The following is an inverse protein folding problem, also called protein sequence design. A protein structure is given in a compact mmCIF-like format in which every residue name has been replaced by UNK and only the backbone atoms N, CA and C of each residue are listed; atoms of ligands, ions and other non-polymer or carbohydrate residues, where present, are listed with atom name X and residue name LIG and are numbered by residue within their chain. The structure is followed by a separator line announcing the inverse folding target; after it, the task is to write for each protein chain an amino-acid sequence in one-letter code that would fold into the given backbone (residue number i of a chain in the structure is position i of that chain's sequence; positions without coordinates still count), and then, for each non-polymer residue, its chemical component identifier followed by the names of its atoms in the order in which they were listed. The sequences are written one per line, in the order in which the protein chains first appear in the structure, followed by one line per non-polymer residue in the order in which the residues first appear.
data_IF_466535449238
#
_entry.id   IF_466535449238
#
_cell.length_a   1.000
_cell.length_b   1.000
_cell.length_c   1.000
_cell.angle_alpha   90.00
_cell.angle_beta   90.00
_cell.angle_gamma   90.00
#
_symmetry.space_group_name_H-M   'P 1'
#
loop_
_entity.id
_entity.type
_entity.pdbx_description
1 polymer ?
#
# COMPACT_ATOMS: atom_id res chain seq x y z
N UNK A 1 16.73 17.12 9.52
CA UNK A 1 17.41 17.26 7.85
C UNK A 1 17.05 16.51 6.90
N UNK A 2 15.64 17.18 6.42
CA UNK A 2 15.28 16.38 4.80
C UNK A 2 15.82 16.26 3.77
N UNK A 3 16.35 15.29 3.54
CA UNK A 3 17.10 14.90 2.85
C UNK A 3 16.08 14.57 1.15
N UNK A 4 16.71 15.34 0.23
CA UNK A 4 16.11 15.31 -1.06
C UNK A 4 16.79 13.87 -1.86
N UNK A 5 15.69 12.81 -2.21
CA UNK A 5 16.36 11.69 -3.26
C UNK A 5 15.89 11.85 -4.53
N UNK A 6 16.89 11.93 -5.27
CA UNK A 6 16.56 12.40 -6.83
C UNK A 6 15.70 11.76 -7.38
N UNK A 7 14.75 11.84 -8.56
CA UNK A 7 13.41 11.80 -8.74
C UNK A 7 13.74 10.34 -9.77
N UNK A 8 14.03 10.11 -10.21
CA UNK A 8 14.71 8.66 -10.83
C UNK A 8 14.97 7.37 -10.09
N UNK A 9 15.76 7.83 -8.64
CA UNK A 9 15.41 6.69 -7.52
C UNK A 9 14.85 6.66 -7.15
N UNK A 10 13.67 8.01 -6.74
CA UNK A 10 12.23 7.81 -5.85
C UNK A 10 11.65 6.78 -7.06
N UNK A 11 11.30 6.99 -8.62
CA UNK A 11 10.56 6.22 -9.64
C UNK A 11 11.28 5.03 -9.36
N UNK A 12 12.27 4.34 -9.13
CA UNK A 12 12.96 3.64 -9.69
C UNK A 12 12.39 2.54 -8.20
N UNK A 13 12.73 2.87 -6.89
CA UNK A 13 12.50 2.69 -5.81
C UNK A 13 11.08 2.46 -5.48
N UNK A 14 10.08 2.88 -6.05
CA UNK A 14 7.90 2.53 -6.19
C UNK A 14 8.16 1.68 -7.23
N UNK A 15 8.77 1.59 -8.11
CA UNK A 15 9.11 0.52 -9.33
C UNK A 15 9.31 -1.13 -9.08
N UNK A 16 10.35 -1.38 -8.09
CA UNK A 16 10.89 -1.92 -7.49
C UNK A 16 9.94 -2.43 -6.42
N UNK A 17 9.39 -1.50 -5.72
CA UNK A 17 8.37 -1.56 -4.85
C UNK A 17 7.24 -2.58 -5.12
N UNK A 18 6.51 -2.12 -6.24
CA UNK A 18 5.25 -2.87 -6.56
C UNK A 18 5.62 -4.01 -7.53
N UNK A 19 6.77 -4.23 -8.42
CA UNK A 19 7.62 -5.71 -8.85
C UNK A 19 7.56 -6.48 -7.87
N UNK A 20 8.37 -6.02 -6.55
CA UNK A 20 8.29 -7.22 -5.31
C UNK A 20 7.32 -7.52 -4.79
N UNK A 21 6.39 -6.93 -4.87
CA UNK A 21 5.17 -7.13 -4.79
C UNK A 21 3.99 -7.94 -5.26
N UNK A 22 4.05 -8.29 -6.50
CA UNK A 22 4.02 -8.90 -8.18
C UNK A 22 2.46 -7.78 -8.26
N UNK A 23 2.20 -6.65 -8.07
CA UNK A 23 1.35 -5.94 -8.24
C UNK A 23 1.52 -5.65 -10.00
N UNK A 24 0.53 -6.10 -10.87
CA UNK A 24 0.44 -5.81 -12.00
C UNK A 24 -0.23 -3.61 -12.20
N UNK A 25 1.08 -3.39 -13.28
CA UNK A 25 0.82 -1.69 -12.92
C UNK A 25 1.30 -1.37 -14.32
N UNK A 26 0.97 -0.34 -14.88
CA UNK A 26 0.99 -0.01 -16.36
C UNK A 26 1.86 1.85 -15.71
N UNK A 27 2.98 2.23 -16.33
CA UNK A 27 3.51 3.19 -16.68
C UNK A 27 2.83 4.47 -16.65
N UNK A 28 2.37 5.68 -16.76
CA UNK A 28 1.95 6.86 -17.63
C UNK A 28 2.35 8.18 -16.93
N UNK A 29 2.69 8.76 -17.77
CA UNK A 29 3.15 10.36 -17.49
C UNK A 29 2.05 11.30 -17.69
N UNK A 30 1.39 11.91 -16.72
CA UNK A 30 0.12 12.77 -16.83
C UNK A 30 0.76 13.83 -16.87
N UNK A 31 2.13 14.92 -16.53
CA UNK A 31 2.43 15.16 -16.53
C UNK A 31 3.82 14.93 -17.36
N UNK A 32 4.20 15.36 -18.40
CA UNK A 32 5.96 14.80 -19.44
C UNK A 32 6.93 15.58 -18.25
N UNK A 33 8.09 14.76 -18.22
CA UNK A 33 9.08 15.37 -17.86
C UNK A 33 9.05 15.68 -16.04
N UNK A 34 7.67 15.71 -15.48
CA UNK A 34 7.55 16.53 -14.04
C UNK A 34 7.17 15.36 -13.41
N UNK A 35 6.54 14.02 -13.74
CA UNK A 35 5.83 13.13 -13.01
C UNK A 35 5.37 12.16 -13.71
N UNK A 36 5.77 10.51 -12.97
CA UNK A 36 5.18 9.56 -13.38
C UNK A 36 4.37 8.81 -12.44
N UNK A 37 3.03 8.16 -12.89
CA UNK A 37 2.55 7.01 -12.48
C UNK A 37 2.24 6.29 -12.67
N UNK A 38 2.31 5.26 -11.35
CA UNK A 38 2.21 3.92 -11.71
C UNK A 38 0.44 3.10 -11.52
N UNK A 39 -0.01 2.94 -12.26
CA UNK A 39 -1.44 2.91 -12.81
C UNK A 39 -1.49 1.33 -12.42
N UNK A 40 -2.35 1.08 -11.26
CA UNK A 40 -2.91 -0.63 -10.84
C UNK A 40 -4.00 -0.69 -10.94
N UNK A 41 -4.04 -0.84 -12.14
CA UNK A 41 -5.96 -0.91 -12.45
C UNK A 41 -6.53 -2.17 -11.75
N UNK A 42 -6.16 -3.05 -11.35
CA UNK A 42 -6.80 -4.31 -10.88
C UNK A 42 -7.75 -3.69 -9.28
N UNK A 43 -6.44 -2.56 -9.20
CA UNK A 43 -6.71 -2.38 -7.51
C UNK A 43 -7.31 -0.75 -7.23
N UNK A 44 -7.76 -0.27 -8.78
CA UNK A 44 -8.11 0.70 -8.82
C UNK A 44 -6.90 2.15 -7.91
N UNK A 45 -6.07 1.57 -8.06
CA UNK A 45 -4.88 2.81 -6.94
C UNK A 45 -3.37 3.36 -8.09
N UNK A 46 -3.61 4.65 -8.45
CA UNK A 46 -3.02 5.33 -8.81
C UNK A 46 -1.73 6.01 -7.81
N UNK A 47 -0.26 5.37 -8.16
CA UNK A 47 0.99 6.10 -7.43
C UNK A 47 2.04 6.93 -8.00
N UNK A 48 1.49 8.04 -7.81
CA UNK A 48 2.39 9.11 -8.40
C UNK A 48 3.47 9.65 -7.65
N UNK A 49 4.82 9.45 -8.36
CA UNK A 49 6.54 9.88 -7.90
C UNK A 49 6.15 11.18 -8.33
N UNK A 50 6.57 12.03 -7.46
CA UNK A 50 6.38 13.85 -7.98
C UNK A 50 8.06 14.94 -7.73
N UNK A 51 7.69 15.44 -8.28
CA UNK A 51 8.72 17.07 -7.24
C UNK A 51 7.30 17.80 -6.57
N UNK A 52 8.03 18.06 -5.42
CA UNK A 52 7.27 18.39 -4.26
C UNK A 52 6.63 20.11 -4.61
N UNK A 53 7.54 20.73 -5.36
CA UNK A 53 7.15 21.91 -6.41
C UNK A 53 5.88 22.12 -6.97
N UNK A 54 5.56 20.59 -7.74
CA UNK A 54 4.22 20.49 -8.85
C UNK A 54 3.45 19.67 -8.34
N UNK A 55 3.19 19.23 -6.90
CA UNK A 55 1.86 18.63 -6.01
C UNK A 55 0.42 19.01 -6.53
N UNK A 56 0.44 20.19 -6.41
CA UNK A 56 -0.81 20.38 -6.56
C UNK A 56 -1.36 20.75 -7.84
N UNK A 57 -0.87 20.91 -8.97
CA UNK A 57 -0.53 20.78 -10.25
C UNK A 57 -1.02 19.25 -10.69
N UNK A 58 -0.12 19.02 -10.28
CA UNK A 58 -0.21 17.09 -10.32
C UNK A 58 -1.40 16.24 -9.78
N UNK A 59 -1.79 16.46 -8.68
CA UNK A 59 -2.58 16.15 -8.33
C UNK A 59 -4.10 16.45 -8.78
N UNK A 60 -4.10 17.61 -9.05
CA UNK A 60 -5.11 17.77 -10.23
C UNK A 60 -5.65 17.27 -11.22
N UNK A 61 -4.44 17.18 -11.98
CA UNK A 61 -4.07 16.97 -13.24
C UNK A 61 -4.97 15.17 -13.34
N UNK A 62 -3.95 14.33 -12.44
CA UNK A 62 -4.16 12.48 -11.82
C UNK A 62 -5.82 12.24 -11.62
N UNK A 63 -6.32 13.09 -10.55
CA UNK A 63 -8.04 12.95 -10.47
C UNK A 63 -8.50 13.49 -11.51
N UNK A 64 -8.08 14.49 -12.50
CA UNK A 64 -9.31 14.52 -13.26
C UNK A 64 -9.05 13.36 -14.46
N UNK A 65 -7.49 13.12 -14.78
CA UNK A 65 -7.66 11.61 -16.14
C UNK A 65 -8.36 10.31 -14.95
N UNK A 66 -8.11 10.32 -13.80
CA UNK A 66 -8.00 8.77 -13.27
C UNK A 66 -9.04 9.16 -12.06
N UNK A 67 -10.89 9.21 -12.19
CA UNK A 67 -11.44 9.57 -11.35
C UNK A 67 -11.87 8.21 -10.69
N UNK A 68 -12.50 8.28 -9.37
CA UNK A 68 -12.67 7.03 -8.45
C UNK A 68 -11.44 6.46 -7.78
N UNK A 69 -10.17 6.56 -8.67
CA UNK A 69 -9.19 6.10 -8.22
C UNK A 69 -9.00 5.95 -6.60
N UNK A 70 -8.21 5.42 -5.69
CA UNK A 70 -7.53 5.53 -4.77
C UNK A 70 -5.99 6.51 -5.48
N UNK A 71 -5.46 7.05 -4.60
CA UNK A 71 -3.96 7.93 -4.63
C UNK A 71 -3.28 8.08 -3.82
N UNK A 72 -1.38 7.52 -4.28
CA UNK A 72 -0.76 7.64 -3.11
C UNK A 72 0.52 8.93 -3.75
N UNK A 73 0.47 9.56 -3.47
CA UNK A 73 1.56 10.70 -3.92
C UNK A 73 3.27 10.34 -3.27
N UNK A 74 3.76 10.22 -4.07
CA UNK A 74 5.36 10.01 -2.98
C UNK A 74 6.68 11.12 -3.71
N UNK A 75 6.36 12.26 -3.15
CA UNK A 75 7.75 13.02 -3.58
C UNK A 75 9.13 12.71 -3.19
N UNK A 76 9.80 13.46 -3.56
CA UNK A 76 11.15 12.99 -3.60
C UNK A 76 12.02 13.75 -1.94
N UNK A 77 11.15 14.34 -1.38
CA UNK A 77 11.10 14.62 0.23
C UNK A 77 10.65 13.62 0.89
N UNK A 78 9.64 12.56 0.36
CA UNK A 78 9.08 11.91 1.77
C UNK A 78 9.85 10.64 2.04
N UNK A 79 9.71 9.96 3.19
CA UNK A 79 10.43 8.63 3.60
C UNK A 79 9.62 7.56 3.03
N UNK A 80 10.50 6.80 2.20
CA UNK A 80 10.59 5.73 1.21
C UNK A 80 9.87 4.96 2.73
N UNK A 81 10.39 4.66 3.56
CA UNK A 81 9.55 3.80 4.44
C UNK A 81 8.06 3.58 4.67
N UNK A 82 7.87 4.82 5.18
CA UNK A 82 6.06 5.48 5.84
C UNK A 82 5.66 5.16 3.76
N UNK A 83 6.12 5.81 2.72
CA UNK A 83 5.58 5.61 1.48
C UNK A 83 5.35 4.16 1.48
N UNK A 84 6.17 3.04 1.02
CA UNK A 84 5.91 2.14 1.03
C UNK A 84 4.76 1.50 1.77
N UNK A 85 4.77 1.62 2.78
CA UNK A 85 3.49 1.36 3.92
C UNK A 85 2.11 2.07 2.90
N UNK A 86 2.50 2.85 2.87
CA UNK A 86 1.08 4.02 2.23
C UNK A 86 0.83 3.46 1.47
N UNK A 87 1.62 3.19 0.32
CA UNK A 87 1.36 2.07 -0.98
C UNK A 87 1.02 0.61 -0.13
N UNK A 88 1.30 0.31 0.01
CA UNK A 88 0.68 -1.39 0.89
C UNK A 88 -0.78 -1.11 1.01
N UNK A 89 -0.79 -0.36 2.42
CA UNK A 89 -2.24 -0.10 2.66
C UNK A 89 -3.25 0.58 1.61
N UNK A 90 -3.17 0.99 0.66
CA UNK A 90 -3.45 1.52 -0.36
C UNK A 90 -4.05 0.54 -1.27
N UNK A 91 -2.85 -0.63 -2.05
CA UNK A 91 -3.46 -1.17 -2.44
C UNK A 91 -4.41 -2.75 -1.75
N UNK A 92 -4.58 -2.94 -0.21
CA UNK A 92 -4.62 -3.76 0.17
C UNK A 92 -6.68 -3.18 0.14
N UNK A 93 -6.75 -1.89 0.47
CA UNK A 93 -7.97 -1.67 0.03
C UNK A 93 -8.48 -1.62 -0.95
N UNK A 94 -7.80 -1.74 -2.07
CA UNK A 94 -8.71 -2.43 -3.27
C UNK A 94 -8.45 -4.27 -3.66
N UNK A 95 -7.80 -4.63 -2.41
CA UNK A 95 -8.41 -6.33 -2.48
C UNK A 95 -6.59 -6.77 -3.01
N UNK A 96 -6.00 -5.99 -2.50
CA UNK A 96 -4.02 -7.03 -2.90
C UNK A 96 -3.99 -7.95 -2.65
N UNK A 97 -4.51 -8.43 -1.20
CA UNK A 97 -4.06 -9.01 -0.42
C UNK A 97 -4.71 -10.59 -0.59
N UNK A 98 -5.80 -10.46 -0.95
CA UNK A 98 -6.63 -11.37 -1.38
C UNK A 98 -5.96 -11.91 -3.02
N UNK A 99 -5.53 -10.77 -3.70
CA UNK A 99 -5.31 -11.31 -5.05
C UNK A 99 -4.01 -12.36 -5.56
N UNK A 100 -2.83 -11.43 -3.77
CA UNK A 100 -1.83 -12.28 -3.66
C UNK A 100 -1.89 -13.38 -3.14
N UNK A 101 -2.49 -13.63 -2.01
CA UNK A 101 -3.04 -15.17 -1.98
C UNK A 101 -3.65 -15.81 -2.57
N UNK A 102 -4.58 -15.65 -3.86
CA UNK A 102 -4.98 -16.43 -4.72
C UNK A 102 -3.79 -16.81 -5.86
N UNK A 103 -3.13 -15.73 -6.11
CA UNK A 103 -2.36 -16.15 -6.98
C UNK A 103 -0.99 -16.84 -7.07
N UNK A 104 -0.37 -16.15 -5.72
CA UNK A 104 1.03 -16.38 -5.52
C UNK A 104 1.13 -16.81 -3.84
N UNK A 105 0.36 -17.69 -3.52
CA UNK A 105 -0.08 -18.36 -2.36
C UNK A 105 1.58 -18.06 -1.40
N UNK A 106 2.89 -19.30 -2.00
CA UNK A 106 3.90 -18.96 -1.63
C UNK A 106 4.30 -17.75 -1.09
N UNK A 107 4.22 -16.52 -1.81
CA UNK A 107 4.39 -15.56 -1.14
C UNK A 107 4.04 -14.43 -0.31
N UNK A 108 2.50 -14.60 -0.39
CA UNK A 108 2.02 -14.46 0.21
C UNK A 108 2.09 -15.07 1.46
N UNK A 109 2.48 -15.68 2.41
CA UNK A 109 2.79 -16.67 3.33
C UNK A 109 3.70 -16.55 3.54
N UNK A 110 4.88 -15.95 2.97
CA UNK A 110 6.12 -15.53 3.61
C UNK A 110 6.11 -14.10 3.75
N UNK A 111 5.19 -13.09 2.50
CA UNK A 111 5.07 -11.81 3.26
C UNK A 111 4.95 -12.40 4.60
N UNK A 112 3.42 -12.52 5.04
CA UNK A 112 2.98 -12.76 6.32
C UNK A 112 4.15 -13.31 7.48
N UNK A 113 4.41 -13.93 7.64
CA UNK A 113 5.74 -14.48 8.31
C UNK A 113 6.92 -13.67 8.60
N UNK A 114 7.14 -13.13 7.54
CA UNK A 114 8.29 -12.13 7.41
C UNK A 114 8.35 -10.42 8.25
N UNK A 115 6.87 -10.53 9.11
CA UNK A 115 6.06 -9.79 10.35
C UNK A 115 5.38 -8.97 9.34
N UNK A 116 5.36 -9.10 8.48
CA UNK A 116 3.93 -8.03 7.76
C UNK A 116 2.83 -8.58 8.11
N UNK A 117 2.46 -9.69 8.46
CA UNK A 117 0.68 -10.24 9.45
C UNK A 117 1.22 -9.40 10.43
N UNK A 118 2.22 -9.35 11.50
CA UNK A 118 2.05 -8.36 12.74
C UNK A 118 1.57 -6.87 12.24
N UNK A 119 2.82 -6.28 11.29
CA UNK A 119 2.39 -5.09 10.93
C UNK A 119 1.00 -4.60 10.32
N UNK A 120 0.26 -5.42 9.77
CA UNK A 120 -1.10 -5.41 9.47
C UNK A 120 -2.15 -4.78 10.90
N UNK A 121 -2.38 -6.43 11.67
CA UNK A 121 -2.74 -6.05 12.85
C UNK A 121 -2.56 -4.88 13.31
N UNK A 122 -1.71 -4.28 13.37
CA UNK A 122 -1.46 -2.51 14.38
C UNK A 122 -1.96 -1.74 13.84
N UNK A 123 -1.64 -1.88 12.39
CA UNK A 123 -2.55 -0.65 11.37
C UNK A 123 -3.74 -0.58 11.81
N UNK A 124 -4.74 -1.95 12.03
CA UNK A 124 -5.89 -1.97 12.09
C UNK A 124 -6.08 -1.73 13.32
N UNK A 125 -5.81 -1.72 14.14
CA UNK A 125 -5.63 -1.17 15.70
C UNK A 125 -5.70 -0.12 15.57
N UNK A 126 -4.42 0.59 15.18
CA UNK A 126 -4.04 2.55 15.10
C UNK A 126 -5.35 2.50 14.18
N UNK A 127 -5.96 2.39 13.55
CA UNK A 127 -7.14 3.12 12.57
C UNK A 127 -8.37 2.87 13.38
N UNK A 128 -8.73 2.22 13.72
CA UNK A 128 -9.91 1.86 14.52
C UNK A 128 -9.55 2.61 16.17
N UNK A 129 -8.96 2.79 16.22
CA UNK A 129 -8.57 3.96 17.40
C UNK A 129 -9.46 3.91 18.42
N UNK A 130 -9.57 2.43 19.23
CA UNK A 130 -10.91 1.84 20.32
C UNK A 130 -11.98 2.58 19.84
N UNK A 131 -12.74 2.97 18.59
CA UNK A 131 -13.71 3.21 18.27
C UNK A 131 -14.88 2.49 18.80
N UNK A 132 -15.82 2.24 19.20
CA UNK A 132 -16.51 0.96 19.85
C UNK A 132 -17.45 0.22 18.80
N UNK A 133 -17.79 1.50 17.47
CA UNK A 133 -18.11 0.43 16.09
C UNK A 133 -17.30 -0.12 15.62
N UNK A 134 -15.74 -0.37 15.92
CA UNK A 134 -15.05 -1.67 15.64
C UNK A 134 -14.74 -2.35 17.03
N UNK A 135 -15.51 -2.37 17.73
CA UNK A 135 -14.93 -3.26 19.22
C UNK A 135 -15.01 -4.69 18.52
N UNK A 136 -15.46 -5.72 18.04
CA UNK A 136 -15.22 -6.51 17.51
C UNK A 136 -13.95 -6.89 17.02
N UNK A 137 -13.77 -6.33 15.83
CA UNK A 137 -12.38 -6.37 14.63
C UNK A 137 -11.50 -6.00 15.61
N UNK A 138 -11.82 -5.28 15.96
CA UNK A 138 -10.57 -4.87 17.70
C UNK A 138 -10.23 -6.12 18.36
N UNK A 139 -10.98 -6.24 18.91
CA UNK A 139 -10.85 -7.67 19.58
C UNK A 139 -10.49 -8.65 19.38
N UNK A 140 -10.53 -9.35 17.61
CA UNK A 140 -10.17 -10.17 16.91
C UNK A 140 -9.07 -9.72 16.55
N UNK A 141 -8.40 -8.82 16.21
CA UNK A 141 -7.03 -8.23 16.09
C UNK A 141 -6.06 -8.33 17.51
N UNK A 142 -6.62 -8.14 18.27
CA UNK A 142 -5.76 -8.26 19.75
C UNK A 142 -5.58 -9.57 20.00
N UNK A 143 -6.65 -10.46 19.91
CA UNK A 143 -6.62 -12.18 20.08
C UNK A 143 -5.70 -12.79 18.95
N UNK A 144 -5.37 -11.84 17.75
CA UNK A 144 -4.96 -12.80 16.80
C UNK A 144 -2.81 -12.00 17.20
N UNK A 145 -2.87 -10.78 17.65
CA UNK A 145 -1.37 -10.34 18.13
C UNK A 145 -0.83 -11.40 19.34
N UNK A 146 -1.71 -12.08 20.12
CA UNK A 146 -1.39 -13.01 20.88
C UNK A 146 -0.75 -14.36 20.35
N UNK A 147 -1.16 -14.69 18.77
CA UNK A 147 -0.97 -15.63 18.53
C UNK A 147 -0.08 -16.11 17.22
N UNK A 148 0.89 -17.11 17.00
CA UNK A 148 1.67 -16.83 15.99
C UNK A 148 1.15 -16.85 14.54
N UNK A 149 1.66 -16.07 13.82
CA UNK A 149 0.66 -15.47 12.13
C UNK A 149 0.79 -16.89 11.90
N UNK A 150 1.79 -17.72 11.62
CA UNK A 150 1.59 -19.16 11.13
C UNK A 150 0.36 -19.77 11.51
N UNK A 151 -0.28 -19.96 13.17
CA UNK A 151 -1.74 -20.66 13.41
C UNK A 151 -2.50 -19.61 12.81
N UNK A 152 -2.74 -17.90 12.75
CA UNK A 152 -3.64 -17.41 12.20
C UNK A 152 -3.71 -18.24 10.66
N UNK A 153 -2.75 -17.98 9.99
CA UNK A 153 -2.70 -18.50 8.68
C UNK A 153 -3.56 -19.75 8.27
N UNK A 154 -3.22 -20.56 9.46
CA UNK A 154 -3.70 -21.66 9.48
C UNK A 154 -5.06 -22.47 9.46
N UNK A 155 -5.51 -21.38 10.46
CA UNK A 155 -7.15 -21.41 10.50
C UNK A 155 -7.58 -20.49 10.11
N UNK A 156 -7.32 -18.86 9.09
CA UNK A 156 -8.00 -17.89 8.20
C UNK A 156 -7.31 -17.04 7.65
N UNK A 157 -6.61 -17.70 6.32
CA UNK A 157 -5.39 -16.97 5.66
C UNK A 157 -6.10 -15.53 4.92
N UNK A 158 -7.94 -15.53 5.10
CA UNK A 158 -8.43 -14.20 4.69
C UNK A 158 -7.95 -13.14 5.70
N UNK A 159 -8.17 -14.11 6.87
CA UNK A 159 -7.79 -12.85 8.01
C UNK A 159 -6.73 -11.50 7.75
N UNK A 160 -5.91 -11.74 6.59
CA UNK A 160 -5.05 -10.52 6.73
C UNK A 160 -5.58 -10.00 4.79
N UNK A 161 -6.47 -10.20 4.48
CA UNK A 161 -7.14 -9.89 3.32
C UNK A 161 -7.58 -8.10 3.48
N UNK A 162 -7.89 -7.34 4.43
CA UNK A 162 -8.65 -6.35 4.44
C UNK A 162 -7.90 -5.44 4.85
N UNK A 163 -8.33 -4.12 4.67
CA UNK A 163 -7.65 -2.90 5.49
C UNK A 163 -9.05 -1.51 5.72
N UNK A 164 -9.08 -1.31 6.38
CA UNK A 164 -9.94 -0.21 6.96
C UNK A 164 -9.57 0.98 6.60
#
# INVERSE_FOLDING_TARGET
MEIEIPFEEMEAEVGITLQSLRVPSKKDCVVPDVSVQFVCEEFGVVISVINRADYSYIRKTVKERYPDYRYVFVSTYDNLIEKRDQIVWTLMKGGFMTYIRQNFPRQFQQLMTDGFGNKIIRERLRRWNDEPKFKFFIDENVQAMDAPVTMVLATEPAFFDYMP
#
